data_IF_912858543737
#
_entry.id   IF_912858543737
#
_cell.length_a   1.000
_cell.length_b   1.000
_cell.length_c   1.000
_cell.angle_alpha   90.00
_cell.angle_beta   90.00
_cell.angle_gamma   90.00
#
_symmetry.space_group_name_H-M   'P 1'
#
loop_
_entity.id
_entity.type
_entity.pdbx_description
1 polymer ?
#
# COMPACT_ATOMS: atom_id res chain seq x y z
N UNK A 1 -11.05 -24.69 0.12
CA UNK A 1 -11.78 -23.31 0.41
C UNK A 1 -10.85 -22.15 0.05
N UNK A 2 -10.60 -21.94 -1.24
CA UNK A 2 -10.00 -20.65 -1.58
C UNK A 2 -10.43 -19.35 -0.39
N UNK A 3 -9.11 -19.14 0.18
CA UNK A 3 -8.95 -17.57 1.24
C UNK A 3 -9.43 -16.82 0.54
N UNK A 4 -10.58 -15.63 0.72
CA UNK A 4 -10.73 -14.05 0.45
C UNK A 4 -9.16 -13.55 0.66
N UNK A 5 -8.55 -12.64 -0.05
CA UNK A 5 -7.55 -11.95 0.26
C UNK A 5 -7.76 -10.77 0.29
N UNK A 6 -8.59 -10.18 -0.74
CA UNK A 6 -9.01 -8.53 -1.49
C UNK A 6 -10.10 -8.12 -0.54
N UNK A 7 -9.68 -6.92 0.49
CA UNK A 7 -10.19 -6.91 1.75
C UNK A 7 -11.71 -6.42 1.05
N UNK A 8 -11.81 -5.31 0.05
CA UNK A 8 -12.85 -5.19 -0.56
C UNK A 8 -13.90 -6.13 -0.91
N UNK A 9 -13.71 -7.62 -1.31
CA UNK A 9 -14.78 -8.25 -1.28
C UNK A 9 -14.86 -8.74 0.17
N UNK A 10 -14.46 -8.39 1.34
CA UNK A 10 -14.94 -9.24 2.65
C UNK A 10 -16.34 -8.65 3.40
N UNK A 11 -17.12 -9.55 3.81
CA UNK A 11 -17.81 -8.57 4.99
C UNK A 11 -16.96 -8.28 6.10
N UNK A 12 -17.83 -7.68 7.09
CA UNK A 12 -16.99 -7.25 8.11
C UNK A 12 -16.71 -8.54 9.40
N UNK A 13 -17.59 -10.03 8.75
CA UNK A 13 -17.11 -11.29 9.69
C UNK A 13 -15.99 -11.88 9.43
N UNK A 14 -15.69 -11.81 7.47
CA UNK A 14 -14.74 -12.82 7.00
C UNK A 14 -13.36 -11.65 7.63
N UNK A 15 -13.45 -10.50 7.64
CA UNK A 15 -12.42 -9.35 7.71
C UNK A 15 -11.46 -10.15 9.04
N UNK A 16 -12.86 -9.85 10.02
CA UNK A 16 -12.19 -9.73 11.68
C UNK A 16 -11.68 -11.61 11.96
N UNK A 17 -12.35 -12.59 11.18
CA UNK A 17 -11.58 -13.80 11.05
C UNK A 17 -10.52 -13.94 10.22
N UNK A 18 -10.35 -13.66 9.40
CA UNK A 18 -9.26 -13.36 8.40
C UNK A 18 -7.75 -12.78 9.48
N UNK A 19 -8.12 -11.33 9.69
CA UNK A 19 -6.95 -10.81 10.93
C UNK A 19 -6.40 -11.41 12.19
N UNK A 20 -7.64 -11.77 12.50
CA UNK A 20 -7.40 -13.16 13.50
C UNK A 20 -6.49 -14.61 13.24
N UNK A 21 -6.73 -14.99 12.18
CA UNK A 21 -6.17 -16.10 11.64
C UNK A 21 -4.50 -15.55 11.26
N UNK A 22 -4.73 -14.69 10.30
CA UNK A 22 -3.38 -13.93 10.13
C UNK A 22 -3.37 -12.47 10.28
N UNK A 23 -2.51 -12.17 11.20
CA UNK A 23 -2.78 -10.43 11.19
C UNK A 23 -1.45 -9.70 10.63
N UNK A 24 -1.43 -9.84 9.18
CA UNK A 24 -1.30 -9.29 8.18
C UNK A 24 -1.95 -8.63 6.91
N UNK A 25 -1.79 -7.14 6.83
CA UNK A 25 -2.01 -6.56 5.75
C UNK A 25 -1.46 -5.89 4.61
N UNK A 26 -1.34 -6.37 3.61
CA UNK A 26 -0.73 -5.61 2.64
C UNK A 26 -1.28 -4.20 1.84
N UNK A 27 -0.76 -3.19 1.91
CA UNK A 27 -1.15 -2.41 1.24
C UNK A 27 -0.13 -1.89 -0.05
N UNK A 28 -0.97 -2.16 -0.94
CA UNK A 28 -0.08 -1.83 -2.53
C UNK A 28 -1.01 -0.38 -2.69
N UNK A 29 0.70 0.34 -3.74
CA UNK A 29 0.65 1.71 -3.60
C UNK A 29 1.28 2.24 -4.96
N UNK A 30 0.69 2.86 -5.92
CA UNK A 30 1.71 3.47 -7.12
C UNK A 30 1.62 4.84 -7.36
N UNK A 31 1.56 5.43 -8.20
CA UNK A 31 1.30 6.49 -8.78
C UNK A 31 0.32 6.15 -10.09
N UNK A 32 -0.30 7.38 -10.29
CA UNK A 32 -1.02 7.50 -12.13
C UNK A 32 -0.06 8.57 -12.22
N UNK A 33 1.05 8.18 -13.55
CA UNK A 33 2.02 8.53 -13.71
C UNK A 33 2.53 8.09 -15.45
N UNK A 34 2.86 9.36 -15.99
CA UNK A 34 3.59 9.06 -17.33
C UNK A 34 4.58 7.83 -17.61
N UNK A 35 4.92 7.09 -18.45
CA UNK A 35 5.47 6.18 -18.71
C UNK A 35 5.88 6.29 -20.04
N UNK A 36 5.48 7.10 -20.87
CA UNK A 36 5.78 7.04 -21.90
C UNK A 36 4.40 6.57 -23.08
N UNK A 37 4.12 6.06 -24.51
CA UNK A 37 3.02 6.05 -24.89
C UNK A 37 2.60 4.58 -25.03
N UNK A 38 3.75 3.80 -24.87
CA UNK A 38 3.60 2.43 -24.37
C UNK A 38 3.48 1.85 -23.52
N UNK A 39 2.91 2.45 -22.17
CA UNK A 39 2.43 2.18 -21.32
C UNK A 39 1.34 3.02 -20.84
N UNK A 40 0.56 1.90 -20.01
CA UNK A 40 -0.78 3.03 -19.19
C UNK A 40 -0.06 3.75 -18.31
N UNK A 41 -0.89 4.53 -17.72
CA UNK A 41 -0.83 5.77 -16.69
C UNK A 41 -1.17 4.87 -15.53
N UNK A 42 -1.76 4.03 -15.29
CA UNK A 42 -2.10 2.84 -14.06
C UNK A 42 -0.23 2.63 -13.76
N UNK A 43 0.38 1.90 -14.53
CA UNK A 43 1.35 0.62 -14.45
C UNK A 43 1.83 0.50 -13.00
N UNK A 44 2.18 1.29 -12.27
CA UNK A 44 2.88 1.49 -10.72
C UNK A 44 1.93 1.15 -10.18
N UNK A 45 0.64 0.98 -10.01
CA UNK A 45 -0.50 0.52 -8.88
C UNK A 45 -0.90 -0.95 -9.64
N UNK A 46 -1.12 -0.69 -10.54
CA UNK A 46 -1.23 -2.19 -11.50
C UNK A 46 -0.37 -3.58 -11.13
N UNK A 47 0.93 -3.32 -11.64
CA UNK A 47 1.92 -4.38 -11.35
C UNK A 47 1.93 -4.58 -9.46
N UNK A 48 2.04 -3.85 -8.97
CA UNK A 48 2.30 -3.50 -7.79
C UNK A 48 0.66 -4.63 -6.76
N UNK A 49 -0.32 -4.48 -6.83
CA UNK A 49 -1.64 -5.11 -6.44
C UNK A 49 -1.71 -6.48 -7.09
N UNK A 50 -1.14 -6.73 -8.63
CA UNK A 50 -1.03 -7.96 -9.01
C UNK A 50 0.08 -9.07 -8.37
N UNK A 51 1.55 -8.26 -8.03
CA UNK A 51 1.90 -8.91 -6.77
C UNK A 51 1.45 -9.36 -5.56
N UNK A 52 0.76 -7.93 -5.17
CA UNK A 52 0.21 -8.27 -3.42
C UNK A 52 -0.71 -9.45 -3.57
N UNK A 53 -1.64 -9.25 -4.64
CA UNK A 53 -2.48 -10.31 -5.01
C UNK A 53 -2.03 -11.90 -4.34
N UNK A 54 -1.04 -12.18 -5.39
CA UNK A 54 -0.34 -13.40 -5.39
C UNK A 54 0.62 -13.58 -3.94
N UNK A 55 1.09 -12.81 -3.60
CA UNK A 55 1.52 -12.61 -2.05
C UNK A 55 0.47 -13.19 -0.93
N UNK A 56 -0.35 -12.26 -1.05
CA UNK A 56 -1.83 -12.97 -0.12
C UNK A 56 -2.33 -13.87 -0.61
N UNK A 57 -2.11 -14.67 -1.68
CA UNK A 57 -2.91 -15.77 -2.19
C UNK A 57 -1.77 -16.79 -1.60
N UNK A 58 -0.65 -16.19 -1.09
CA UNK A 58 0.46 -17.57 -0.64
C UNK A 58 0.45 -17.45 0.82
N UNK A 59 0.39 -16.15 1.10
CA UNK A 59 0.51 -16.21 2.89
C UNK A 59 -0.71 -15.96 3.53
N UNK A 60 -1.70 -15.84 2.99
CA UNK A 60 -3.02 -15.98 3.71
C UNK A 60 -2.92 -14.41 4.28
N UNK A 61 -2.40 -13.00 3.84
CA UNK A 61 -2.45 -11.86 4.19
C UNK A 61 -3.46 -10.67 3.65
N UNK A 62 -4.59 -10.07 3.87
CA UNK A 62 -5.47 -9.24 3.55
C UNK A 62 -4.97 -8.27 2.84
N UNK A 63 -5.10 -8.02 1.84
CA UNK A 63 -4.57 -7.06 0.50
C UNK A 63 -5.99 -5.71 0.61
N UNK A 64 -5.67 -4.32 0.60
CA UNK A 64 -6.13 -3.33 0.34
C UNK A 64 -6.23 -3.51 -1.01
N UNK A 65 -6.92 -2.85 -1.42
CA UNK A 65 -7.36 -2.21 -3.08
C UNK A 65 -6.13 -0.86 -3.00
N UNK A 66 -5.54 -1.25 -4.25
CA UNK A 66 -4.53 -0.12 -4.68
C UNK A 66 -5.08 0.96 -4.92
N UNK A 67 -4.21 1.77 -4.59
CA UNK A 67 -3.97 3.56 -4.75
C UNK A 67 -3.22 4.22 -5.51
N UNK A 68 -3.16 5.13 -6.16
CA UNK A 68 -2.53 5.79 -7.02
C UNK A 68 -1.92 6.94 -6.47
N UNK A 69 -1.50 7.16 -4.83
CA UNK A 69 -1.38 8.35 -4.59
C UNK A 69 0.38 8.54 -4.01
N UNK A 70 0.87 9.12 -4.83
CA UNK A 70 2.00 9.65 -4.07
C UNK A 70 2.73 10.67 -4.53
N UNK A 71 3.84 11.19 -4.55
CA UNK A 71 4.72 12.26 -4.52
C UNK A 71 5.30 11.99 -6.05
N UNK A 72 5.92 14.03 -6.42
CA UNK A 72 6.31 13.93 -7.82
C UNK A 72 7.87 13.28 -7.84
N UNK A 73 7.72 12.42 -8.87
CA UNK A 73 9.41 11.58 -9.70
C UNK A 73 10.12 13.25 -9.68
N UNK A 74 10.67 12.66 -11.35
CA UNK A 74 11.71 13.36 -12.08
C UNK A 74 11.03 14.48 -12.70
N UNK A 75 10.13 14.44 -12.84
CA UNK A 75 9.14 15.70 -13.64
C UNK A 75 7.99 15.76 -13.67
N UNK A 76 6.80 16.51 -14.08
CA UNK A 76 5.49 16.77 -14.49
C UNK A 76 5.43 16.71 -15.80
N UNK A 77 4.78 15.17 -16.23
CA UNK A 77 4.38 15.32 -17.22
C UNK A 77 2.77 15.38 -17.24
N UNK A 78 2.16 15.61 -18.35
CA UNK A 78 1.06 15.64 -18.47
C UNK A 78 0.18 14.15 -18.46
N UNK A 79 -0.96 14.74 -17.15
CA UNK A 79 -1.75 13.13 -17.09
C UNK A 79 -1.60 12.08 -15.66
N UNK A 80 0.35 13.36 -15.41
CA UNK A 80 0.82 12.42 -13.78
C UNK A 80 -0.16 13.28 -12.69
N UNK A 81 -0.49 12.29 -11.85
CA UNK A 81 -1.14 13.13 -10.56
C UNK A 81 -0.33 12.93 -9.30
N UNK A 82 -0.07 14.05 -9.13
CA UNK A 82 0.91 14.32 -7.93
C UNK A 82 0.41 14.88 -6.66
N UNK A 83 0.76 14.72 -5.26
CA UNK A 83 0.44 15.12 -4.18
C UNK A 83 2.10 15.59 -3.45
N UNK A 84 1.36 16.44 -2.41
CA UNK A 84 2.45 16.88 -1.63
C UNK A 84 3.09 15.88 -0.54
N UNK A 85 4.43 16.42 -0.06
CA UNK A 85 4.82 15.08 0.84
C UNK A 85 4.24 14.82 2.06
N UNK A 86 4.04 16.27 2.38
CA UNK A 86 3.07 16.22 3.58
C UNK A 86 2.01 15.36 3.39
N UNK A 87 0.90 15.70 2.44
CA UNK A 87 -0.37 15.12 2.47
C UNK A 87 0.04 13.55 2.50
N UNK A 88 0.75 13.09 1.61
CA UNK A 88 1.00 11.34 1.54
C UNK A 88 1.66 11.25 2.84
N UNK A 89 2.65 11.33 3.41
CA UNK A 89 3.40 11.28 4.61
C UNK A 89 2.14 11.03 5.55
N UNK A 90 0.82 12.29 6.15
CA UNK A 90 0.02 11.89 6.65
C UNK A 90 -0.84 11.03 5.93
N UNK A 91 -1.63 10.56 5.47
CA UNK A 91 -2.42 9.59 4.22
C UNK A 91 -2.00 8.14 4.66
N UNK A 92 -0.42 8.11 4.97
CA UNK A 92 -0.13 6.65 5.35
C UNK A 92 -0.32 6.25 6.53
N UNK A 93 0.08 7.64 7.77
CA UNK A 93 0.49 7.42 8.75
C UNK A 93 -1.24 7.36 8.85
N UNK A 94 -2.13 7.59 8.60
CA UNK A 94 -3.50 7.64 8.75
C UNK A 94 -4.05 6.16 8.56
N UNK A 95 -3.74 4.95 7.55
CA UNK A 95 -3.80 4.36 6.82
C UNK A 95 -3.22 3.48 8.19
N UNK A 96 -2.29 3.45 8.06
CA UNK A 96 -1.57 2.23 9.25
C UNK A 96 -2.15 2.54 10.99
N UNK A 97 -2.71 3.54 11.50
CA UNK A 97 -3.62 3.77 12.51
C UNK A 97 -4.85 3.12 12.30
N UNK A 98 -5.55 3.33 11.45
CA UNK A 98 -7.43 2.70 10.51
C UNK A 98 -6.83 1.02 10.97
N UNK A 99 -5.38 0.80 10.41
CA UNK A 99 -5.55 -0.98 9.65
C UNK A 99 -4.93 -1.37 11.22
N UNK A 100 -3.89 -0.80 12.38
CA UNK A 100 -4.06 -1.17 13.37
C UNK A 100 -4.93 -1.47 14.43
N UNK A 101 -6.46 -0.53 14.47
CA UNK A 101 -7.44 -0.43 14.93
C UNK A 101 -8.10 -1.50 14.62
N UNK A 102 -7.80 -2.11 13.68
CA UNK A 102 -8.88 -3.61 12.84
C UNK A 102 -8.16 -4.83 13.83
N UNK A 103 -7.04 -4.33 14.08
CA UNK A 103 -6.09 -5.91 14.75
C UNK A 103 -5.12 -6.55 13.64
N UNK A 104 -4.63 -5.48 12.57
CA UNK A 104 -3.25 -5.58 12.06
C UNK A 104 -2.02 -5.92 13.07
N UNK A 105 -1.20 -6.19 12.57
CA UNK A 105 0.07 -6.19 13.47
C UNK A 105 1.28 -6.46 13.00
N UNK A 106 1.26 -6.70 11.60
CA UNK A 106 2.28 -6.33 10.14
C UNK A 106 1.60 -5.58 9.41
N UNK A 107 1.97 -4.85 8.96
CA UNK A 107 1.42 -4.06 7.54
C UNK A 107 2.36 -4.07 6.72
N UNK A 108 2.56 -4.44 5.15
CA UNK A 108 3.36 -4.14 4.31
C UNK A 108 3.16 -3.69 3.55
N UNK A 109 3.43 -2.36 3.00
CA UNK A 109 3.08 -1.57 2.34
C UNK A 109 4.61 -1.56 1.55
N UNK A 110 3.63 -2.02 0.02
CA UNK A 110 4.54 -1.73 -1.67
C UNK A 110 4.03 -1.01 -2.11
N UNK A 111 5.28 -0.72 -2.64
CA UNK A 111 5.48 0.68 -3.71
C UNK A 111 5.71 0.55 -5.02
N UNK A 112 4.85 0.50 -5.92
CA UNK A 112 5.09 0.26 -7.47
C UNK A 112 6.31 1.54 -8.04
N UNK A 113 5.81 2.91 -7.40
CA UNK A 113 6.63 3.80 -7.69
C UNK A 113 7.73 4.07 -7.01
N UNK A 114 8.78 3.81 -7.41
CA UNK A 114 9.86 3.68 -7.38
C UNK A 114 11.41 5.03 -7.43
N UNK A 115 10.57 5.97 -7.30
CA UNK A 115 11.42 7.10 -7.25
C UNK A 115 12.00 7.57 -5.87
N UNK A 116 13.26 7.66 -5.67
CA UNK A 116 13.47 7.77 -3.96
C UNK A 116 12.77 8.86 -3.28
N UNK A 117 11.98 10.04 -3.82
CA UNK A 117 11.33 10.33 -3.08
C UNK A 117 9.95 10.32 -2.19
N UNK A 118 9.63 8.95 -3.04
CA UNK A 118 8.17 7.82 -2.69
C UNK A 118 8.77 7.21 -1.81
N UNK A 119 9.59 6.42 -2.27
CA UNK A 119 10.38 5.45 -1.42
C UNK A 119 10.85 5.32 -0.07
N UNK A 120 11.76 6.72 0.09
CA UNK A 120 11.93 7.57 1.10
C UNK A 120 10.55 7.85 2.21
N UNK A 121 9.74 8.64 1.52
CA UNK A 121 8.97 9.24 2.40
C UNK A 121 7.75 7.91 2.88
N UNK A 122 7.49 7.05 2.13
CA UNK A 122 7.30 5.50 2.83
C UNK A 122 7.44 4.94 3.76
N UNK A 123 9.23 5.13 3.76
CA UNK A 123 10.24 4.53 4.93
C UNK A 123 9.75 4.92 6.17
N UNK A 124 10.08 6.83 5.79
CA UNK A 124 10.08 7.78 7.16
C UNK A 124 8.72 7.81 7.54
N UNK A 125 7.36 7.51 6.84
CA UNK A 125 6.06 7.36 7.23
C UNK A 125 5.91 6.09 8.69
N UNK A 126 6.37 5.33 7.81
CA UNK A 126 6.55 3.77 8.82
C UNK A 126 6.97 3.83 9.75
N UNK A 127 8.88 4.34 9.90
CA UNK A 127 9.05 4.92 11.15
C UNK A 127 8.50 5.45 12.09
N UNK A 128 7.94 6.67 11.68
CA UNK A 128 7.24 7.62 12.50
C UNK A 128 6.49 6.75 13.14
N UNK A 129 5.87 6.06 12.60
CA UNK A 129 4.38 5.51 13.22
C UNK A 129 4.85 4.57 14.23
N UNK A 130 5.93 3.46 13.88
CA UNK A 130 6.47 2.80 14.08
C UNK A 130 7.24 3.62 15.82
N UNK A 131 7.49 4.76 16.50
CA UNK A 131 8.18 4.65 17.45
C UNK A 131 6.96 4.98 19.01
N UNK A 132 5.92 4.67 18.02
CA UNK A 132 4.43 5.01 18.97
C UNK A 132 3.26 4.04 18.88
N UNK A 133 3.38 2.68 18.07
CA UNK A 133 2.81 1.68 17.47
C UNK A 133 3.25 0.28 17.98
N UNK A 134 3.34 -0.43 18.04
CA UNK A 134 3.72 -1.92 18.45
C UNK A 134 3.52 -2.67 17.11
N UNK A 135 2.42 -1.83 16.22
CA UNK A 135 2.69 -3.05 14.84
C UNK A 135 3.67 -2.65 14.02
N UNK A 136 4.21 -3.73 13.32
CA UNK A 136 5.38 -3.38 12.10
C UNK A 136 5.06 -2.78 11.09
N UNK A 137 5.32 -2.13 10.54
CA UNK A 137 5.23 -1.62 9.35
C UNK A 137 6.78 -1.61 8.09
N UNK A 138 6.55 -2.91 7.57
CA UNK A 138 7.53 -2.88 6.61
C UNK A 138 7.00 -2.19 5.07
N UNK A 139 7.66 -0.87 4.65
CA UNK A 139 7.74 -0.37 3.73
C UNK A 139 8.88 -0.57 2.79
N UNK A 140 8.72 -1.32 1.28
CA UNK A 140 9.38 -1.28 0.13
C UNK A 140 9.02 -0.79 -1.01
N UNK A 141 10.11 -0.98 -1.82
CA UNK A 141 9.86 -0.97 -3.49
C UNK A 141 9.26 -2.40 -4.16
N UNK A 142 8.41 -2.67 -4.77
CA UNK A 142 8.85 -3.89 -5.69
C UNK A 142 9.62 -4.73 -5.96
#
# INVERSE_FOLDING_TARGET
MDHKVKYEEMTPRELLAALEANPVVIVPTGLLEWHGDHLPLGLDALKIYHMALRIGARTRAVVLPPNYWGVPGFGSFAGTLVFSDELIEQLFTEIFQQLEKIGARVIVLLTGHYGPRQVNLVKRAAAKFMETSAVRVIAQPE
#
